data_IF_565490773209
#
_entry.id   IF_565490773209
#
_cell.length_a   1.000
_cell.length_b   1.000
_cell.length_c   1.000
_cell.angle_alpha   90.00
_cell.angle_beta   90.00
_cell.angle_gamma   90.00
#
_symmetry.space_group_name_H-M   'P 1'
#
loop_
_entity.id
_entity.type
_entity.pdbx_description
1 polymer ?
#
# COMPACT_ATOMS: atom_id res chain seq x y z
N UNK A 1 6.99 11.51 -13.86
CA UNK A 1 5.77 10.83 -13.18
C UNK A 1 5.64 10.86 -11.52
N UNK A 2 4.50 11.52 -11.43
CA UNK A 2 4.53 11.62 -9.69
C UNK A 2 3.42 11.03 -9.36
N UNK A 3 3.05 10.98 -7.80
CA UNK A 3 2.66 10.15 -7.37
C UNK A 3 1.35 11.21 -5.98
N UNK A 4 -0.07 10.13 -6.08
CA UNK A 4 -0.59 10.24 -5.06
C UNK A 4 -0.45 9.16 -4.03
N UNK A 5 0.00 9.42 -2.72
CA UNK A 5 0.07 8.04 -2.12
C UNK A 5 -0.62 8.10 -0.38
N UNK A 6 -1.02 7.04 -0.91
CA UNK A 6 -1.99 6.65 0.54
C UNK A 6 -1.14 5.73 1.09
N UNK A 7 -1.05 5.77 2.63
CA UNK A 7 -0.50 5.17 3.36
C UNK A 7 -1.36 4.30 4.60
N UNK A 8 -1.49 2.92 4.69
CA UNK A 8 -2.64 2.90 5.70
C UNK A 8 -2.29 1.61 6.57
N UNK A 9 -1.58 1.99 7.29
CA UNK A 9 -1.15 0.63 8.40
C UNK A 9 -2.20 0.08 9.44
N UNK A 10 -3.08 0.54 9.70
CA UNK A 10 -4.37 0.24 10.53
C UNK A 10 -4.94 -1.06 10.57
N UNK A 11 -5.22 -1.92 11.27
CA UNK A 11 -6.29 -2.86 10.90
C UNK A 11 -7.60 -2.78 10.59
N UNK A 12 -8.46 -2.14 10.73
CA UNK A 12 -9.39 -1.74 9.63
C UNK A 12 -9.50 -1.34 8.45
N UNK A 13 -10.14 -1.27 8.09
CA UNK A 13 -10.46 -1.23 6.41
C UNK A 13 -10.79 -0.03 6.39
N UNK A 14 -10.52 0.50 5.19
CA UNK A 14 -10.43 2.62 4.94
C UNK A 14 -11.81 2.15 4.49
N UNK A 15 -12.56 3.19 4.42
CA UNK A 15 -14.18 3.77 4.23
C UNK A 15 -13.98 3.65 2.58
N UNK A 16 -14.78 3.76 1.83
CA UNK A 16 -15.25 3.31 0.42
C UNK A 16 -15.63 4.78 -0.04
N UNK A 17 -16.07 5.73 1.14
CA UNK A 17 -16.12 6.57 0.27
C UNK A 17 -14.98 7.38 0.09
N UNK A 18 -14.33 7.37 1.32
CA UNK A 18 -12.36 7.97 1.47
C UNK A 18 -11.74 7.34 0.38
N UNK A 19 -11.68 5.82 -0.27
CA UNK A 19 -10.86 5.24 -0.92
C UNK A 19 -11.22 5.82 -2.40
N UNK A 20 -12.69 5.90 -2.73
CA UNK A 20 -12.88 6.64 -4.12
C UNK A 20 -12.52 8.22 -4.10
N UNK A 21 -12.63 8.94 -3.34
CA UNK A 21 -12.22 10.74 -3.21
C UNK A 21 -10.83 10.88 -3.10
N UNK A 22 -10.00 9.48 -2.78
CA UNK A 22 -8.66 9.94 -2.98
C UNK A 22 -8.24 9.63 -4.41
N UNK A 23 -8.81 8.68 -5.33
CA UNK A 23 -8.68 8.21 -6.17
C UNK A 23 -8.98 9.45 -7.54
N UNK A 24 -10.61 10.36 -7.03
CA UNK A 24 -10.86 11.36 -7.96
C UNK A 24 -9.84 12.62 -7.53
N UNK A 25 -8.94 12.36 -6.28
CA UNK A 25 -8.16 13.74 -6.10
C UNK A 25 -7.09 13.32 -7.15
N UNK A 26 -6.50 12.21 -6.89
CA UNK A 26 -5.17 12.34 -7.95
C UNK A 26 -5.40 12.08 -9.43
N UNK A 27 -6.69 11.98 -9.78
CA UNK A 27 -7.22 12.15 -11.26
C UNK A 27 -7.04 13.54 -11.52
N UNK A 28 -7.74 14.76 -10.93
CA UNK A 28 -8.62 15.69 -11.05
C UNK A 28 -6.43 16.83 -10.58
N UNK A 29 -6.01 15.99 -9.57
CA UNK A 29 -4.07 16.56 -9.70
C UNK A 29 -3.58 16.18 -11.06
N UNK A 30 -3.51 14.80 -11.45
CA UNK A 30 -2.80 14.72 -12.64
C UNK A 30 -2.04 13.59 -12.04
N UNK A 31 -1.96 13.31 -10.64
CA UNK A 31 -1.12 12.03 -10.30
C UNK A 31 -1.36 11.04 -10.19
N UNK A 32 -0.21 9.97 -10.05
CA UNK A 32 -0.33 8.59 -10.31
C UNK A 32 -1.31 8.25 -8.92
N UNK A 33 -2.52 7.00 -8.65
CA UNK A 33 -2.59 6.75 -7.21
C UNK A 33 -1.46 4.96 -7.04
N UNK A 34 -1.00 5.58 -5.76
CA UNK A 34 -0.16 4.59 -4.86
C UNK A 34 -0.79 4.16 -3.91
N UNK A 35 -1.17 3.12 -3.82
CA UNK A 35 -1.94 2.33 -2.60
C UNK A 35 -0.80 1.37 -1.76
N UNK A 36 -0.07 2.11 -0.35
CA UNK A 36 0.80 1.62 0.19
C UNK A 36 0.13 0.85 1.32
N UNK A 37 -0.60 -0.15 1.58
CA UNK A 37 -1.61 -0.61 2.97
C UNK A 37 -1.28 -2.17 3.46
N UNK A 38 -1.79 -2.37 4.30
CA UNK A 38 -1.77 -3.41 5.13
C UNK A 38 -2.68 -4.55 4.59
N UNK A 39 -3.77 -4.06 4.43
CA UNK A 39 -5.03 -4.62 3.31
C UNK A 39 -6.01 -3.63 2.64
N UNK A 40 -6.39 -4.45 1.83
CA UNK A 40 -7.56 -4.20 0.70
C UNK A 40 -7.91 -5.15 -0.11
N UNK A 41 -9.54 -4.41 0.07
CA UNK A 41 -9.74 -5.40 -1.15
C UNK A 41 -9.43 -5.59 -2.64
N UNK A 42 -9.66 -6.62 -3.24
CA UNK A 42 -9.23 -6.96 -4.75
C UNK A 42 -9.80 -6.06 -5.45
N UNK A 43 -11.38 -6.04 -5.18
CA UNK A 43 -11.91 -5.46 -6.24
C UNK A 43 -11.54 -3.89 -6.41
N UNK A 44 -11.18 -3.54 -5.18
CA UNK A 44 -10.31 -1.99 -4.98
C UNK A 44 -8.90 -1.86 -5.50
N UNK A 45 -8.12 -3.07 -5.24
CA UNK A 45 -7.23 -2.81 -6.47
C UNK A 45 -7.43 -3.26 -7.55
N UNK A 46 -8.19 -3.63 -8.15
CA UNK A 46 -8.83 -3.49 -9.63
C UNK A 46 -9.05 -1.91 -9.82
N UNK A 47 -9.90 -1.54 -9.11
CA UNK A 47 -10.09 -0.15 -9.27
C UNK A 47 -9.08 1.31 -9.57
N UNK A 48 -8.21 0.71 -8.59
CA UNK A 48 -6.84 1.54 -8.65
C UNK A 48 -6.11 1.27 -9.60
N UNK A 49 -5.71 -0.19 -10.37
CA UNK A 49 -5.50 -0.69 -11.36
C UNK A 49 -5.88 0.50 -12.63
N UNK A 50 -7.04 0.47 -12.95
CA UNK A 50 -7.78 0.86 -13.74
C UNK A 50 -7.78 2.60 -13.56
N UNK A 51 -7.57 3.15 -12.60
CA UNK A 51 -6.74 4.34 -12.82
C UNK A 51 -5.10 4.34 -13.04
N UNK A 52 -5.05 3.83 -13.49
CA UNK A 52 -3.37 3.62 -13.59
C UNK A 52 -2.47 3.46 -12.28
N UNK A 53 -3.21 3.40 -11.08
CA UNK A 53 -2.46 3.17 -10.00
C UNK A 53 -1.51 2.39 -9.63
N UNK A 54 -1.21 1.46 -8.86
CA UNK A 54 -0.44 0.46 -8.08
C UNK A 54 -1.10 0.15 -6.24
N UNK A 55 -1.32 -0.62 -6.12
CA UNK A 55 -1.63 -1.43 -4.54
C UNK A 55 -0.31 -1.81 -4.49
N UNK A 56 0.35 -1.55 -3.03
CA UNK A 56 1.58 -2.63 -2.30
C UNK A 56 0.62 -2.79 -1.06
N UNK A 57 0.56 -3.88 -1.06
CA UNK A 57 0.06 -4.88 0.08
C UNK A 57 1.06 -5.65 0.67
N UNK A 58 1.04 -5.03 1.83
CA UNK A 58 2.16 -5.51 3.24
C UNK A 58 1.83 -7.08 4.15
N UNK A 59 0.27 -7.12 4.21
CA UNK A 59 -0.21 -7.82 5.09
C UNK A 59 -0.15 -7.64 6.41
N UNK A 60 0.68 -6.99 6.99
CA UNK A 60 0.72 -6.96 8.53
C UNK A 60 0.97 -5.29 8.60
N UNK A 61 0.39 -4.75 10.05
CA UNK A 61 0.12 -3.96 10.68
C UNK A 61 1.90 -3.35 11.20
N UNK A 62 2.49 -2.69 10.31
CA UNK A 62 4.21 -2.64 10.80
C UNK A 62 4.36 -1.76 12.09
N UNK A 63 5.05 -1.93 13.08
CA UNK A 63 5.19 -1.25 14.19
C UNK A 63 6.69 -0.87 13.94
N UNK A 64 7.19 0.33 14.71
CA UNK A 64 8.24 0.70 14.38
C UNK A 64 9.00 -0.67 15.05
N UNK A 65 10.46 -0.69 14.35
CA UNK A 65 11.34 -1.85 15.14
C UNK A 65 11.31 -1.69 16.63
N UNK A 66 11.52 0.11 17.28
CA UNK A 66 12.01 0.01 18.49
C UNK A 66 10.60 -1.00 19.66
N UNK A 67 9.89 -1.39 18.89
CA UNK A 67 8.33 -1.96 19.62
C UNK A 67 8.14 -3.57 19.41
N UNK A 68 9.26 -3.93 18.74
CA UNK A 68 9.02 -5.35 18.36
C UNK A 68 8.75 -6.69 19.59
N UNK A 69 9.24 -5.86 20.94
CA UNK A 69 8.97 -6.75 22.39
C UNK A 69 7.21 -6.31 22.02
N UNK A 70 6.73 -5.74 21.88
CA UNK A 70 5.03 -5.30 21.84
C UNK A 70 4.57 -5.92 20.71
N UNK A 71 5.53 -5.70 19.42
CA UNK A 71 4.34 -6.56 18.58
C UNK A 71 4.44 -7.73 18.51
N UNK A 72 5.11 -8.44 19.00
CA UNK A 72 5.64 -10.14 19.57
C UNK A 72 4.05 -10.43 20.00
N UNK A 73 4.35 -9.46 21.30
CA UNK A 73 3.08 -9.97 22.44
C UNK A 73 2.26 -9.94 21.74
N UNK A 74 1.38 -8.61 20.66
CA UNK A 74 0.30 -8.08 20.34
C UNK A 74 0.11 -9.08 19.23
N UNK A 75 0.98 -9.72 19.01
CA UNK A 75 0.92 -11.36 17.74
C UNK A 75 0.27 -12.05 17.96
N UNK A 76 0.75 -12.76 19.55
CA UNK A 76 0.90 -13.63 20.37
C UNK A 76 -0.43 -14.12 21.15
N UNK A 77 -0.46 -12.87 22.33
CA UNK A 77 -1.73 -12.88 23.08
C UNK A 77 -2.97 -12.75 22.26
N UNK A 78 -2.85 -11.84 21.29
CA UNK A 78 -4.17 -11.41 20.72
C UNK A 78 -4.49 -12.35 19.03
N UNK A 79 -3.47 -12.72 18.45
CA UNK A 79 -3.75 -13.18 17.41
C UNK A 79 -3.75 -12.46 16.28
N UNK A 80 -3.08 -10.86 16.56
CA UNK A 80 -3.32 -10.04 14.80
C UNK A 80 -1.99 -9.95 14.28
N UNK A 81 -2.31 -9.52 13.29
CA UNK A 81 -1.42 -9.66 11.87
C UNK A 81 -0.83 -8.52 11.96
N UNK A 82 0.46 -8.32 12.95
CA UNK A 82 1.15 -7.06 13.29
C UNK A 82 2.81 -7.51 13.21
N UNK A 83 3.86 -6.75 12.83
CA UNK A 83 5.02 -7.03 12.68
C UNK A 83 5.56 -5.69 12.98
N UNK A 84 6.64 -5.89 13.68
CA UNK A 84 8.15 -5.00 13.50
C UNK A 84 9.34 -4.95 12.92
N UNK A 85 9.64 -5.01 11.76
CA UNK A 85 10.57 -5.37 10.69
C UNK A 85 11.47 -4.14 10.74
N UNK A 86 12.67 -4.42 10.71
CA UNK A 86 13.39 -3.27 10.44
C UNK A 86 13.92 -2.75 8.65
N UNK A 87 13.19 -3.48 7.88
CA UNK A 87 13.10 -3.13 6.50
C UNK A 87 11.96 -3.56 6.19
N UNK A 88 11.54 -3.05 4.71
CA UNK A 88 10.26 -3.76 3.97
C UNK A 88 10.72 -5.15 3.51
N UNK A 89 10.49 -6.30 3.26
CA UNK A 89 10.39 -7.84 3.09
C UNK A 89 10.99 -6.74 0.92
N UNK A 90 12.02 -7.57 0.52
CA UNK A 90 12.54 -6.83 -0.91
C UNK A 90 11.38 -7.53 -1.71
N UNK A 91 11.06 -8.57 -1.91
CA UNK A 91 9.64 -9.07 -2.59
C UNK A 91 8.71 -8.19 -2.88
N UNK A 92 7.98 -7.26 -1.14
CA UNK A 92 7.15 -6.63 -1.53
C UNK A 92 7.50 -5.04 -2.45
N UNK A 93 9.08 -4.77 -1.93
CA UNK A 93 9.18 -3.54 -2.74
C UNK A 93 9.54 -3.83 -4.14
N UNK A 94 10.19 -4.79 -4.36
CA UNK A 94 11.00 -5.44 -6.01
C UNK A 94 9.45 -4.67 -7.01
N UNK A 95 7.77 -5.48 -6.47
CA UNK A 95 7.01 -5.82 -7.10
C UNK A 95 6.61 -4.19 -7.52
N UNK A 96 7.00 -2.66 -6.88
CA UNK A 96 6.60 -1.48 -6.90
C UNK A 96 7.11 -0.93 -7.96
N UNK A 97 9.13 -1.43 -7.64
CA UNK A 97 9.95 -0.73 -8.66
C UNK A 97 9.84 -1.65 -9.89
N UNK A 98 9.05 -2.66 -10.21
CA UNK A 98 9.02 -3.44 -11.14
C UNK A 98 8.11 -2.67 -12.00
N UNK A 99 7.12 -2.49 -11.45
CA UNK A 99 5.97 -1.51 -11.92
C UNK A 99 6.02 -0.21 -12.26
N UNK A 100 6.80 1.05 -11.77
CA UNK A 100 7.21 1.55 -11.82
C UNK A 100 8.36 1.78 -13.25
N UNK A 101 9.26 1.54 -13.17
CA UNK A 101 10.22 0.90 -14.38
C UNK A 101 9.51 0.63 -15.63
N UNK A 102 8.45 -0.12 -15.82
CA UNK A 102 7.85 -1.08 -16.83
C UNK A 102 6.71 0.04 -17.44
N UNK A 103 6.99 1.13 -16.43
CA UNK A 103 5.66 2.74 -17.37
C UNK A 103 6.78 3.76 -17.05
N UNK A 104 7.88 3.68 -17.05
CA UNK A 104 8.99 4.39 -17.55
C UNK A 104 9.42 3.85 -18.96
N UNK A 105 9.71 2.93 -18.83
CA UNK A 105 9.68 1.98 -20.31
C UNK A 105 9.49 1.99 -21.29
N UNK A 106 7.67 2.18 -21.41
CA UNK A 106 6.44 2.57 -22.32
C UNK A 106 6.40 3.54 -23.18
N UNK A 107 7.14 4.41 -23.01
CA UNK A 107 6.97 5.91 -23.48
C UNK A 107 7.62 6.32 -24.93
N UNK A 108 8.09 4.94 -25.57
CA UNK A 108 8.62 5.05 -26.87
C UNK A 108 8.18 4.19 -27.83
N UNK A 109 6.94 4.69 -28.33
CA UNK A 109 6.65 4.19 -29.61
C UNK A 109 5.38 5.29 -30.32
#
# INVERSE_FOLDING_TARGET
>A
MSYGVEVKNTLGYMEDREFKTKIAICRDLGVVPVFAVRMIPTTWVHQVNQAGGFALIMKYQLYPWTHRSLAERVATELGLPVDAPRALADGTMARFVRWHEARLGGGGL
#
